data_IF_115996849741
#
_entry.id   IF_115996849741
#
_cell.length_a   1.000
_cell.length_b   1.000
_cell.length_c   1.000
_cell.angle_alpha   90.00
_cell.angle_beta   90.00
_cell.angle_gamma   90.00
#
_symmetry.space_group_name_H-M   'P 1'
#
loop_
_entity.id
_entity.type
_entity.pdbx_description
1 polymer ?
#
# COMPACT_ATOMS: atom_id res chain seq x y z
N UNK A 1 5.16 -5.78 -0.14
CA UNK A 1 6.37 -5.02 0.38
C UNK A 1 7.20 -5.80 1.02
N UNK A 2 7.83 -6.93 0.26
CA UNK A 2 8.69 -7.71 0.55
C UNK A 2 10.08 -7.37 1.17
N UNK A 3 10.71 -6.99 0.26
CA UNK A 3 12.15 -6.13 0.52
C UNK A 3 11.94 -5.15 1.93
N UNK A 4 11.26 -4.02 1.67
CA UNK A 4 11.01 -3.46 2.67
C UNK A 4 11.02 -3.82 4.27
N UNK A 5 10.27 -5.18 4.04
CA UNK A 5 9.97 -5.69 5.75
C UNK A 5 11.48 -6.22 5.60
N UNK A 6 11.89 -7.21 5.04
CA UNK A 6 13.57 -7.82 5.32
C UNK A 6 14.47 -6.95 5.48
N UNK A 7 14.43 -5.86 5.03
CA UNK A 7 14.87 -5.00 5.61
C UNK A 7 14.88 -4.24 6.41
N UNK A 8 13.35 -3.75 7.14
CA UNK A 8 12.76 -3.43 8.10
C UNK A 8 13.83 -4.24 9.60
N UNK A 9 13.51 -5.56 9.37
CA UNK A 9 13.87 -7.07 10.33
C UNK A 9 15.16 -6.91 10.44
N UNK A 10 15.93 -6.92 9.38
CA UNK A 10 17.43 -6.65 9.24
C UNK A 10 17.85 -5.69 10.17
N UNK A 11 17.44 -4.03 10.27
CA UNK A 11 17.67 -3.57 11.35
C UNK A 11 17.58 -3.45 12.69
N UNK A 12 15.72 -3.97 12.91
CA UNK A 12 15.59 -4.26 14.17
C UNK A 12 16.57 -5.49 15.16
N UNK A 13 16.92 -6.34 13.93
CA UNK A 13 18.09 -7.19 14.63
C UNK A 13 19.60 -7.07 14.85
N UNK A 14 19.69 -5.96 14.46
CA UNK A 14 21.14 -5.27 15.11
C UNK A 14 21.12 -5.04 16.26
N UNK A 15 22.68 -6.24 16.49
CA UNK A 15 22.93 -6.59 17.75
C UNK A 15 23.28 -5.24 18.56
N UNK A 16 22.46 -4.42 19.37
CA UNK A 16 22.75 -3.10 19.84
C UNK A 16 23.93 -2.56 20.80
N UNK A 17 24.49 -1.62 20.81
CA UNK A 17 25.89 -1.30 20.74
C UNK A 17 25.53 -0.42 21.95
N UNK A 18 25.93 -0.44 22.80
CA UNK A 18 25.77 1.10 24.25
C UNK A 18 26.24 2.51 23.54
N UNK A 19 26.11 2.76 22.93
CA UNK A 19 26.41 4.42 21.30
C UNK A 19 25.43 4.99 21.63
N UNK A 20 25.05 5.94 21.63
CA UNK A 20 23.57 6.64 20.97
C UNK A 20 23.57 6.84 20.32
N UNK A 21 24.96 7.31 19.40
CA UNK A 21 24.87 6.95 17.99
C UNK A 21 24.24 6.02 17.43
N UNK A 22 24.41 4.66 18.00
CA UNK A 22 23.50 3.53 17.22
C UNK A 22 22.00 3.92 17.35
N UNK A 23 21.73 4.49 18.44
CA UNK A 23 20.20 4.19 18.66
C UNK A 23 19.40 5.29 17.86
N UNK A 24 20.06 6.16 17.67
CA UNK A 24 20.19 7.33 16.99
C UNK A 24 19.98 7.28 15.20
N UNK A 25 20.91 6.68 14.79
CA UNK A 25 21.00 6.20 13.51
C UNK A 25 20.12 5.16 13.11
N UNK A 26 19.68 4.04 13.94
CA UNK A 26 18.60 3.32 14.11
C UNK A 26 17.34 4.10 13.67
N UNK A 27 16.79 4.70 14.38
CA UNK A 27 15.16 5.42 14.33
C UNK A 27 15.81 6.04 12.68
N UNK A 28 16.96 7.16 12.89
CA UNK A 28 16.82 7.41 11.33
C UNK A 28 16.36 6.74 10.18
N UNK A 29 16.89 5.63 10.66
CA UNK A 29 16.59 4.53 9.57
C UNK A 29 15.58 3.68 8.87
N UNK A 30 14.61 3.39 10.01
CA UNK A 30 13.80 2.93 10.15
C UNK A 30 12.43 4.42 9.58
N UNK A 31 12.94 5.30 10.10
CA UNK A 31 11.79 6.20 9.64
C UNK A 31 12.27 6.82 7.61
N UNK A 32 13.28 6.46 7.60
CA UNK A 32 14.03 6.37 5.89
C UNK A 32 13.01 5.38 5.31
N UNK A 33 13.04 4.35 5.60
CA UNK A 33 11.91 3.16 5.33
C UNK A 33 10.49 3.60 5.01
N UNK A 34 9.68 4.05 6.04
CA UNK A 34 8.58 4.34 6.70
C UNK A 34 8.55 5.31 5.22
N UNK A 35 9.36 6.53 4.86
CA UNK A 35 9.21 7.19 4.00
C UNK A 35 9.47 7.01 2.53
N UNK A 36 10.83 6.04 2.42
CA UNK A 36 10.35 4.89 1.06
C UNK A 36 9.16 4.10 0.85
N UNK A 37 8.70 3.31 1.49
CA UNK A 37 7.52 2.91 1.61
C UNK A 37 6.41 3.61 1.28
N UNK A 38 5.97 4.52 1.55
CA UNK A 38 5.19 5.82 1.26
C UNK A 38 5.53 6.01 -0.19
N UNK A 39 6.50 6.51 -0.62
CA UNK A 39 6.47 7.21 -1.83
C UNK A 39 6.59 5.59 -3.08
N UNK A 40 6.85 4.76 -2.43
CA UNK A 40 6.54 3.57 -3.60
C UNK A 40 5.09 3.35 -3.77
N UNK A 41 4.47 3.35 -2.79
CA UNK A 41 2.57 3.40 -2.90
C UNK A 41 2.23 4.53 -3.46
N UNK A 42 2.76 5.98 -3.69
CA UNK A 42 2.44 6.56 -3.57
C UNK A 42 2.62 7.11 -5.73
N UNK A 43 3.76 6.19 -5.97
CA UNK A 43 3.85 5.69 -7.46
C UNK A 43 3.59 4.61 -7.91
N UNK A 44 2.78 3.67 -7.09
CA UNK A 44 2.13 2.34 -7.28
C UNK A 44 1.17 2.79 -8.15
N UNK A 45 1.21 2.14 -9.66
CA UNK A 45 0.08 1.71 -10.63
C UNK A 45 -1.55 1.53 -9.86
N UNK A 46 -2.71 1.69 -9.64
CA UNK A 46 -3.97 1.54 -9.28
C UNK A 46 -3.76 -0.25 -9.46
N UNK A 47 -4.30 -0.69 -8.60
CA UNK A 47 -4.52 -2.47 -8.88
C UNK A 47 -5.84 -2.35 -10.02
N UNK A 48 -6.15 -2.81 -10.53
CA UNK A 48 -7.54 -3.15 -11.10
C UNK A 48 -8.62 -3.12 -10.24
N UNK A 49 -8.61 -3.81 -8.94
CA UNK A 49 -9.78 -3.42 -8.07
C UNK A 49 -10.03 -1.91 -7.45
N UNK A 50 -8.71 -1.34 -7.38
CA UNK A 50 -8.56 0.15 -7.02
C UNK A 50 -9.46 0.78 -8.48
N UNK A 51 -8.70 0.76 -9.60
CA UNK A 51 -9.50 1.11 -10.43
C UNK A 51 -10.65 1.45 -10.80
N UNK A 52 -11.40 0.43 -10.51
CA UNK A 52 -13.17 0.15 -10.26
C UNK A 52 -13.73 0.56 -9.40
N UNK A 53 -12.86 0.63 -8.42
CA UNK A 53 -13.84 1.35 -7.47
C UNK A 53 -13.64 2.78 -7.56
N UNK A 54 -12.76 3.15 -8.10
CA UNK A 54 -12.32 4.77 -8.46
C UNK A 54 -13.19 5.07 -9.37
N UNK A 55 -13.52 4.16 -10.15
CA UNK A 55 -14.54 4.44 -11.56
C UNK A 55 -16.14 4.48 -10.99
N UNK A 56 -16.32 3.45 -10.06
CA UNK A 56 -17.32 3.20 -9.80
C UNK A 56 -18.06 4.64 -8.63
N UNK A 57 -16.88 5.00 -7.98
CA UNK A 57 -17.59 6.22 -7.38
C UNK A 57 -17.70 7.60 -8.28
N UNK A 58 -17.07 7.09 -9.22
CA UNK A 58 -17.11 9.04 -10.63
C UNK A 58 -18.17 8.11 -10.97
N UNK A 59 -18.86 7.11 -11.17
CA UNK A 59 -20.35 6.30 -12.16
C UNK A 59 -21.11 7.18 -11.33
N UNK A 60 -21.05 6.92 -9.96
CA UNK A 60 -22.12 7.00 -8.83
C UNK A 60 -22.32 8.67 -8.28
N UNK A 61 -21.11 9.62 -8.51
CA UNK A 61 -21.10 10.97 -8.67
C UNK A 61 -21.79 11.89 -9.70
N UNK A 62 -21.84 11.16 -11.19
CA UNK A 62 -22.31 11.36 -12.38
C UNK A 62 -23.78 11.05 -12.35
N UNK A 63 -24.58 10.36 -11.53
CA UNK A 63 -25.78 9.40 -11.64
C UNK A 63 -25.91 8.65 -12.67
N UNK A 64 -24.62 8.05 -12.87
CA UNK A 64 -24.78 7.08 -13.88
C UNK A 64 -24.96 5.38 -13.63
N UNK A 65 -26.13 5.43 -12.82
CA UNK A 65 -26.25 4.26 -12.20
C UNK A 65 -26.21 2.72 -12.86
N UNK A 66 -26.46 2.54 -14.00
CA UNK A 66 -26.05 1.63 -14.91
C UNK A 66 -24.89 1.13 -14.97
N UNK A 67 -24.12 2.19 -15.28
CA UNK A 67 -22.64 1.84 -15.06
C UNK A 67 -21.77 1.66 -13.64
N UNK A 68 -22.29 2.21 -12.82
CA UNK A 68 -22.27 1.91 -11.37
C UNK A 68 -23.00 0.55 -10.92
N UNK A 69 -23.72 -0.33 -11.31
CA UNK A 69 -24.11 -1.83 -10.99
C UNK A 69 -23.22 -2.90 -11.77
N UNK A 70 -22.73 -2.02 -13.38
CA UNK A 70 -21.79 -2.91 -13.55
C UNK A 70 -20.56 -3.20 -13.31
N UNK A 71 -20.06 -2.02 -12.34
CA UNK A 71 -18.75 -1.95 -11.82
C UNK A 71 -18.52 -2.43 -10.48
N UNK A 72 -19.65 -2.54 -9.95
CA UNK A 72 -20.12 -3.63 -9.00
C UNK A 72 -20.35 -5.15 -9.10
N UNK A 73 -20.73 -5.17 -9.96
CA UNK A 73 -21.36 -6.45 -10.40
C UNK A 73 -19.75 -6.90 -10.94
N UNK A 74 -18.71 -6.36 -11.53
CA UNK A 74 -17.21 -6.80 -11.96
C UNK A 74 -16.52 -6.98 -10.38
N UNK A 75 -16.46 -6.05 -9.91
CA UNK A 75 -15.92 -5.68 -8.55
C UNK A 75 -16.23 -7.06 -7.81
N UNK A 76 -17.74 -7.37 -7.47
CA UNK A 76 -18.12 -8.82 -6.66
C UNK A 76 -17.28 -9.75 -7.50
N UNK A 77 -17.18 -10.03 -8.62
CA UNK A 77 -16.61 -11.14 -9.55
C UNK A 77 -14.91 -11.22 -9.54
N UNK A 78 -14.58 -10.16 -8.75
CA UNK A 78 -12.60 -10.13 -8.63
C UNK A 78 -12.86 -10.83 -6.80
N UNK A 79 -14.13 -10.33 -6.47
CA UNK A 79 -13.91 -11.24 -5.23
C UNK A 79 -14.33 -12.87 -5.08
N UNK A 80 -14.95 -12.98 -5.78
CA UNK A 80 -15.62 -15.03 -5.79
C UNK A 80 -14.27 -15.37 -6.50
N UNK A 81 -13.30 -14.58 -7.62
CA UNK A 81 -11.99 -15.68 -7.71
C UNK A 81 -11.28 -15.73 -6.42
N UNK A 82 -10.69 -14.94 -5.23
CA UNK A 82 -10.06 -14.81 -4.44
C UNK A 82 -10.44 -16.07 -3.10
N UNK A 83 -11.77 -16.20 -3.26
CA UNK A 83 -12.42 -17.34 -2.26
C UNK A 83 -12.15 -18.61 -2.75
#
# INVERSE_FOLDING_TARGET
>A
MKIINDVRREIEELKEVDAQEFFVERERSLEALDSLESSLDEQREPTRRETLEIELDRALENEAYELAADLRDELQGLDDIRS
#
